data_IF_774650670362
#
_entry.id   IF_774650670362
#
_cell.length_a   1.000
_cell.length_b   1.000
_cell.length_c   1.000
_cell.angle_alpha   90.00
_cell.angle_beta   90.00
_cell.angle_gamma   90.00
#
_symmetry.space_group_name_H-M   'P 1'
#
loop_
_entity.id
_entity.type
_entity.pdbx_description
1 polymer ?
#
# COMPACT_ATOMS: atom_id res chain seq x y z
N UNK A 1 -7.93 13.99 -18.90
CA UNK A 1 -7.83 12.69 -18.03
C UNK A 1 -6.68 11.91 -19.19
N UNK A 2 -5.66 11.22 -18.07
CA UNK A 2 -4.95 10.35 -18.59
C UNK A 2 -5.30 8.89 -19.04
N UNK A 3 -5.48 8.66 -20.14
CA UNK A 3 -5.92 7.09 -20.27
C UNK A 3 -5.03 5.56 -19.68
N UNK A 4 -5.64 4.63 -19.42
CA UNK A 4 -4.86 3.89 -18.92
C UNK A 4 -4.14 3.25 -19.50
N UNK A 5 -4.47 3.17 -20.83
CA UNK A 5 -3.10 2.54 -22.00
C UNK A 5 -2.01 3.32 -21.93
N UNK A 6 -1.98 4.62 -21.51
CA UNK A 6 -0.55 5.39 -21.68
C UNK A 6 -0.08 5.20 -19.88
N UNK A 7 -0.11 4.22 -19.14
CA UNK A 7 0.57 4.13 -17.91
C UNK A 7 1.90 3.10 -17.80
N UNK A 8 2.45 3.07 -17.69
CA UNK A 8 4.07 2.32 -17.59
C UNK A 8 3.78 2.49 -16.12
N UNK A 9 3.72 0.67 -15.60
CA UNK A 9 3.71 0.44 -14.15
C UNK A 9 4.65 -0.43 -14.23
N UNK A 10 5.30 -0.11 -12.95
CA UNK A 10 6.51 -0.48 -12.54
C UNK A 10 6.03 -0.85 -10.39
N UNK A 11 7.29 -1.37 -9.89
CA UNK A 11 6.89 -1.49 -8.40
C UNK A 11 7.42 -2.41 -7.87
N UNK A 12 7.11 -3.06 -6.25
CA UNK A 12 8.03 -3.71 -5.60
C UNK A 12 6.74 -4.82 -5.26
N UNK A 13 7.40 -5.71 -4.61
CA UNK A 13 6.50 -6.60 -3.95
C UNK A 13 7.53 -7.59 -2.84
N UNK A 14 7.46 -8.42 -1.96
CA UNK A 14 8.09 -9.19 -1.15
C UNK A 14 8.31 -10.51 -1.62
N UNK A 15 7.58 -10.70 -3.00
CA UNK A 15 7.57 -11.86 -3.51
C UNK A 15 8.25 -11.67 -5.21
N UNK A 16 9.08 -12.45 -5.67
CA UNK A 16 9.71 -12.43 -6.51
C UNK A 16 9.16 -12.72 -7.75
N UNK A 17 7.86 -13.53 -7.87
CA UNK A 17 7.21 -14.00 -8.89
C UNK A 17 6.91 -12.94 -9.89
N UNK A 18 6.95 -13.50 -11.26
CA UNK A 18 7.07 -12.32 -12.25
C UNK A 18 5.30 -12.22 -12.37
N UNK A 19 5.14 -11.37 -12.98
CA UNK A 19 3.60 -10.95 -13.34
C UNK A 19 2.36 -11.97 -13.79
N UNK A 20 3.49 -12.91 -14.58
CA UNK A 20 2.78 -13.94 -15.28
C UNK A 20 2.03 -14.80 -14.12
N UNK A 21 3.47 -15.43 -13.36
CA UNK A 21 2.88 -16.13 -12.32
C UNK A 21 2.26 -15.59 -11.30
N UNK A 22 2.29 -14.64 -10.94
CA UNK A 22 1.25 -13.59 -10.17
C UNK A 22 -0.31 -13.60 -10.47
N UNK A 23 0.12 -13.56 -11.93
CA UNK A 23 -1.79 -13.07 -12.23
C UNK A 23 -2.06 -14.86 -12.09
N UNK A 24 -1.52 -15.88 -12.49
CA UNK A 24 -1.75 -17.41 -12.12
C UNK A 24 -2.41 -17.49 -10.72
N UNK A 25 -1.58 -17.45 -10.01
CA UNK A 25 -1.40 -17.21 -8.54
C UNK A 25 -2.64 -16.49 -8.44
N UNK A 26 -3.14 -15.28 -8.11
CA UNK A 26 -4.24 -14.68 -8.09
C UNK A 26 -5.20 -15.21 -8.57
N UNK A 27 -5.78 -16.27 -9.82
CA UNK A 27 -6.63 -17.19 -10.09
C UNK A 27 -8.16 -15.52 -10.29
N UNK A 28 -7.90 -14.35 -10.99
CA UNK A 28 -8.93 -13.68 -11.44
C UNK A 28 -9.01 -13.61 -12.65
N UNK A 29 -8.17 -13.92 -13.56
CA UNK A 29 -8.69 -13.70 -14.62
C UNK A 29 -9.35 -15.66 -15.50
N UNK A 30 -10.05 -15.27 -16.43
CA UNK A 30 -9.92 -16.48 -17.68
C UNK A 30 -8.92 -16.85 -17.79
N UNK A 31 -9.13 -18.19 -17.70
CA UNK A 31 -7.78 -19.14 -18.54
C UNK A 31 -7.00 -19.01 -19.74
N UNK A 32 -8.11 -18.72 -21.07
CA UNK A 32 -7.34 -17.56 -21.97
C UNK A 32 -7.41 -16.64 -22.07
N UNK A 33 -7.54 -16.12 -21.23
CA UNK A 33 -7.10 -14.81 -21.36
C UNK A 33 -5.75 -14.25 -20.61
N UNK A 34 -5.73 -15.80 -19.88
CA UNK A 34 -4.17 -15.66 -18.90
C UNK A 34 -3.38 -16.32 -20.11
N UNK A 35 -3.60 -17.23 -20.40
CA UNK A 35 -2.45 -17.64 -21.72
C UNK A 35 -1.84 -16.75 -23.08
N UNK A 36 -2.81 -15.63 -23.30
CA UNK A 36 -2.76 -14.49 -24.16
C UNK A 36 -1.89 -13.50 -23.52
N UNK A 37 -1.53 -12.93 -22.26
CA UNK A 37 -1.04 -11.82 -21.58
C UNK A 37 0.20 -13.09 -21.19
N UNK A 38 0.21 -14.26 -20.72
CA UNK A 38 1.57 -14.56 -20.38
C UNK A 38 2.77 -14.39 -20.98
N UNK A 39 2.93 -14.23 -21.95
CA UNK A 39 3.99 -14.01 -22.64
C UNK A 39 4.31 -12.97 -22.46
N UNK A 40 3.64 -11.44 -22.50
CA UNK A 40 4.25 -10.21 -21.84
C UNK A 40 3.82 -9.66 -20.36
N UNK A 41 3.31 -10.63 -19.67
CA UNK A 41 3.35 -10.54 -18.29
C UNK A 41 4.83 -10.94 -17.93
N UNK A 42 5.24 -12.20 -18.20
CA UNK A 42 6.36 -12.67 -17.37
C UNK A 42 7.80 -11.74 -17.84
N UNK A 43 7.90 -10.56 -18.22
CA UNK A 43 8.74 -10.04 -18.66
C UNK A 43 9.00 -9.31 -17.62
N UNK A 44 7.94 -9.17 -17.14
CA UNK A 44 7.47 -7.71 -16.13
C UNK A 44 7.85 -8.24 -14.78
N UNK A 45 8.84 -7.87 -13.84
CA UNK A 45 9.32 -8.21 -12.20
C UNK A 45 9.09 -7.50 -11.17
N UNK A 46 8.86 -7.73 -10.12
CA UNK A 46 8.64 -6.37 -8.80
C UNK A 46 9.89 -6.78 -8.85
N UNK A 47 10.20 -5.09 -8.55
CA UNK A 47 11.59 -4.99 -7.54
C UNK A 47 11.36 -5.49 -5.91
N UNK A 48 13.02 -5.78 -5.75
CA UNK A 48 12.68 -5.93 -4.00
C UNK A 48 12.49 -5.15 -3.45
N UNK A 49 10.97 -5.29 -2.03
CA UNK A 49 10.72 -4.54 -1.29
C UNK A 49 11.02 -4.75 -0.23
N UNK A 50 10.98 -3.97 1.08
CA UNK A 50 11.07 -3.28 2.51
C UNK A 50 10.47 -4.80 2.88
N UNK A 51 10.50 -5.42 3.72
CA UNK A 51 9.95 -6.23 4.76
C UNK A 51 10.00 -6.30 6.45
N UNK A 52 9.66 -5.93 7.34
CA UNK A 52 9.42 -5.69 8.46
C UNK A 52 8.13 -6.59 9.13
N UNK A 53 8.34 -7.76 9.43
CA UNK A 53 7.39 -9.05 9.87
C UNK A 53 6.47 -8.77 10.69
N UNK A 54 6.21 -7.81 11.45
CA UNK A 54 5.92 -7.20 13.14
C UNK A 54 4.51 -6.47 12.20
N UNK A 55 4.55 -5.99 11.34
CA UNK A 55 4.07 -5.26 10.57
C UNK A 55 2.82 -6.11 9.98
N UNK A 56 3.19 -6.97 9.19
CA UNK A 56 2.12 -8.04 8.52
C UNK A 56 1.36 -9.57 9.31
N UNK A 57 0.52 -10.34 8.55
CA UNK A 57 0.48 -11.37 9.17
C UNK A 57 1.97 -12.39 9.24
N UNK A 58 2.08 -13.00 10.37
CA UNK A 58 3.28 -14.17 10.29
C UNK A 58 3.21 -15.05 9.33
N UNK A 59 2.03 -15.40 8.78
CA UNK A 59 1.82 -16.26 7.51
C UNK A 59 2.19 -16.21 6.20
N UNK A 60 2.84 -14.63 5.90
CA UNK A 60 3.09 -14.01 4.83
C UNK A 60 4.98 -14.30 4.86
N UNK A 61 5.67 -14.99 5.81
CA UNK A 61 6.96 -15.37 6.26
C UNK A 61 7.52 -15.91 4.84
N UNK A 62 6.74 -17.76 3.99
CA UNK A 62 7.22 -18.06 3.43
C UNK A 62 7.14 -17.14 1.85
N UNK A 63 6.34 -16.21 1.82
CA UNK A 63 6.14 -15.61 0.55
C UNK A 63 7.44 -14.42 0.40
N UNK A 64 7.79 -13.79 1.60
CA UNK A 64 9.18 -13.17 1.65
C UNK A 64 10.53 -13.57 1.16
N UNK A 65 10.69 -13.40 -0.20
CA UNK A 65 11.85 -14.12 -1.27
C UNK A 65 12.45 -13.04 -1.82
N UNK A 66 12.03 -11.19 -1.90
CA UNK A 66 12.54 -10.21 -2.41
C UNK A 66 12.52 -9.28 -1.86
N UNK A 67 13.69 -8.89 -1.26
CA UNK A 67 13.59 -8.38 -0.12
C UNK A 67 14.89 -7.39 -0.43
N UNK A 68 14.83 -6.39 0.21
CA UNK A 68 15.81 -5.15 0.22
C UNK A 68 16.94 -5.74 0.73
N UNK A 69 18.42 -5.59 1.02
CA UNK A 69 19.32 -6.21 1.98
C UNK A 69 18.90 -5.47 2.88
N UNK A 70 19.06 -6.84 4.22
CA UNK A 70 18.95 -5.92 5.79
C UNK A 70 19.77 -4.32 5.67
N UNK A 71 19.46 -3.09 5.88
CA UNK A 71 19.90 -2.39 6.28
C UNK A 71 19.17 -1.71 7.48
N UNK A 72 19.42 -0.15 7.52
CA UNK A 72 18.62 0.82 9.37
C UNK A 72 17.26 1.35 7.82
N UNK A 73 15.85 1.56 8.60
CA UNK A 73 15.33 2.32 7.65
C UNK A 73 15.72 3.34 7.09
N UNK A 74 16.61 3.87 7.38
CA UNK A 74 17.44 5.50 6.65
C UNK A 74 17.73 4.68 5.18
N UNK A 75 18.38 3.60 5.28
CA UNK A 75 19.13 3.01 3.81
C UNK A 75 17.89 2.58 3.11
N UNK A 76 16.71 1.71 3.94
CA UNK A 76 15.76 1.37 2.84
C UNK A 76 15.01 2.89 2.66
N UNK A 77 14.89 3.84 3.28
CA UNK A 77 14.03 5.04 2.46
C UNK A 77 15.19 5.60 1.31
N UNK A 78 16.29 5.81 1.50
CA UNK A 78 17.27 6.14 0.29
C UNK A 78 17.43 5.14 -0.81
N UNK A 79 16.85 3.90 -0.62
CA UNK A 79 16.72 2.57 -1.51
C UNK A 79 15.72 2.78 -2.35
N UNK A 80 14.74 3.41 -1.94
CA UNK A 80 13.19 3.64 -2.30
C UNK A 80 13.14 4.47 -2.99
N UNK A 81 14.06 5.59 -2.33
CA UNK A 81 14.04 7.25 -3.62
C UNK A 81 14.62 6.75 -4.33
N UNK A 82 16.16 5.95 -4.21
CA UNK A 82 16.59 5.95 -5.60
C UNK A 82 15.98 5.16 -6.53
N UNK A 83 14.95 3.76 -6.22
CA UNK A 83 14.32 3.18 -7.18
C UNK A 83 13.05 4.11 -8.38
N UNK A 84 12.74 5.19 -7.35
CA UNK A 84 11.91 6.06 -7.80
C UNK A 84 12.37 6.73 -8.78
N UNK A 85 13.28 7.11 -8.67
CA UNK A 85 14.51 7.98 -9.48
C UNK A 85 14.93 7.75 -10.87
N UNK A 86 15.09 6.28 -10.28
CA UNK A 86 15.64 5.08 -11.51
C UNK A 86 14.37 4.68 -12.69
N UNK A 87 12.99 4.25 -11.84
CA UNK A 87 12.44 4.12 -12.50
C UNK A 87 11.98 5.27 -13.42
N UNK A 88 11.79 6.60 -12.88
CA UNK A 88 11.22 7.89 -13.85
C UNK A 88 12.43 7.81 -14.85
N UNK A 89 13.72 8.01 -14.89
CA UNK A 89 14.39 8.39 -15.38
C UNK A 89 14.50 7.66 -16.74
N UNK A 90 14.53 5.78 -16.28
CA UNK A 90 14.32 4.46 -17.29
C UNK A 90 13.47 4.73 -18.43
N UNK A 91 12.13 5.57 -18.13
CA UNK A 91 10.98 5.48 -19.13
C UNK A 91 10.83 6.58 -19.21
N UNK A 92 11.66 7.75 -19.29
CA UNK A 92 11.79 8.86 -19.58
C UNK A 92 10.25 9.93 -19.36
N UNK A 93 9.73 9.32 -17.74
CA UNK A 93 8.41 9.87 -17.22
C UNK A 93 8.61 11.49 -16.41
N UNK A 94 7.27 12.18 -17.00
CA UNK A 94 7.80 13.50 -16.48
C UNK A 94 6.79 13.53 -14.58
N UNK A 95 5.74 12.16 -14.57
CA UNK A 95 5.06 12.23 -13.21
C UNK A 95 5.25 10.58 -13.43
N UNK A 96 5.39 10.67 -11.63
CA UNK A 96 5.45 9.20 -11.15
C UNK A 96 4.08 9.13 -9.77
N UNK A 97 3.42 8.43 -9.95
CA UNK A 97 2.48 8.20 -8.51
C UNK A 97 3.15 6.87 -7.85
N UNK A 98 3.13 6.89 -6.74
CA UNK A 98 3.25 5.64 -5.90
C UNK A 98 1.75 5.24 -5.23
N UNK A 99 1.52 4.12 -5.43
CA UNK A 99 0.34 3.58 -5.02
C UNK A 99 0.58 2.24 -3.88
N UNK A 100 0.22 2.12 -2.60
CA UNK A 100 0.29 0.92 -2.19
C UNK A 100 -0.85 0.16 -2.07
N UNK A 101 -0.54 -1.18 -3.02
CA UNK A 101 -1.63 -1.82 -2.62
C UNK A 101 -1.36 -3.32 -2.20
N UNK A 102 -0.34 -3.60 -1.27
CA UNK A 102 0.73 -4.36 -0.62
C UNK A 102 -0.33 -5.01 0.61
N UNK A 103 0.17 -6.21 1.34
CA UNK A 103 -0.62 -6.69 2.30
C UNK A 103 -0.90 -5.58 3.69
N UNK A 104 -2.40 -5.49 3.68
CA UNK A 104 -2.38 -4.85 5.05
C UNK A 104 -1.64 -5.02 6.33
N UNK A 105 -1.09 -3.47 6.73
CA UNK A 105 -0.50 -3.72 7.71
C UNK A 105 -1.16 -3.28 9.31
N UNK A 106 -0.82 -3.67 10.55
CA UNK A 106 -1.47 -3.25 11.61
C UNK A 106 -1.27 -1.52 11.75
N UNK A 107 -1.99 -0.88 12.54
CA UNK A 107 -1.60 0.10 13.14
C UNK A 107 -0.61 0.48 13.74
N UNK A 108 0.48 1.73 13.12
CA UNK A 108 1.44 2.30 13.77
C UNK A 108 1.26 2.83 15.53
N UNK A 109 1.77 3.09 16.21
CA UNK A 109 1.63 4.39 17.36
C UNK A 109 1.47 5.49 16.83
N UNK A 110 0.55 6.36 17.41
CA UNK A 110 0.76 7.99 17.13
C UNK A 110 1.02 8.59 18.44
N UNK A 111 2.19 9.05 18.60
CA UNK A 111 2.42 10.04 19.21
C UNK A 111 3.27 10.87 19.64
N UNK A 112 4.03 12.29 20.67
CA UNK A 112 5.25 13.08 20.11
C UNK A 112 6.39 12.62 20.45
N UNK A 113 7.05 12.85 19.94
CA UNK A 113 8.53 12.45 19.72
C UNK A 113 8.85 11.33 18.37
N UNK A 114 7.95 10.49 18.13
CA UNK A 114 7.68 9.27 16.92
C UNK A 114 7.62 9.58 15.68
N UNK A 115 6.10 10.79 15.77
CA UNK A 115 5.43 10.62 14.03
C UNK A 115 4.03 11.82 14.18
N UNK A 116 4.23 12.61 15.08
CA UNK A 116 3.53 13.64 15.25
C UNK A 116 4.05 14.77 14.18
N UNK A 117 5.18 15.15 13.76
CA UNK A 117 5.82 16.34 13.21
C UNK A 117 7.05 15.57 11.86
N UNK A 118 6.78 16.28 11.14
CA UNK A 118 7.72 15.72 10.27
C UNK A 118 9.10 15.64 10.62
N UNK A 119 9.74 16.53 11.35
CA UNK A 119 10.65 16.28 12.01
C UNK A 119 10.93 14.93 12.55
N UNK A 120 10.13 14.93 13.82
CA UNK A 120 9.54 13.92 14.36
C UNK A 120 9.64 12.22 13.88
N UNK A 121 9.02 12.33 12.68
CA UNK A 121 9.21 10.76 11.23
C UNK A 121 10.37 10.73 11.24
N UNK A 122 10.99 11.93 10.08
CA UNK A 122 12.21 11.84 9.73
C UNK A 122 13.31 10.99 10.89
N UNK A 123 13.39 11.95 11.94
CA UNK A 123 13.88 11.91 13.06
C UNK A 123 14.01 10.03 13.24
N UNK A 124 12.75 9.10 13.97
CA UNK A 124 12.43 8.25 14.15
C UNK A 124 12.53 6.94 12.72
N UNK A 125 12.77 7.81 11.22
CA UNK A 125 13.28 6.81 10.41
C UNK A 125 14.78 6.28 10.52
N UNK A 126 15.42 7.99 10.59
CA UNK A 126 17.16 7.86 11.12
C UNK A 126 17.45 7.15 12.21
N UNK A 127 16.60 6.94 13.02
CA UNK A 127 17.19 5.94 14.77
C UNK A 127 16.40 4.60 14.72
N UNK A 128 16.15 4.36 13.23
CA UNK A 128 15.47 2.92 13.28
C UNK A 128 14.12 2.63 14.21
N UNK A 129 13.60 3.04 14.37
CA UNK A 129 12.00 3.14 15.78
C UNK A 129 11.53 2.16 15.41
N UNK A 130 11.31 1.07 15.86
CA UNK A 130 9.88 0.11 15.66
C UNK A 130 8.88 0.41 14.87
N UNK A 131 8.37 1.16 15.64
CA UNK A 131 7.18 1.64 15.14
C UNK A 131 6.75 2.58 14.03
N UNK A 132 7.82 2.43 12.97
CA UNK A 132 7.57 3.34 11.53
C UNK A 132 7.99 2.05 10.92
N UNK A 133 6.29 1.82 10.19
CA UNK A 133 6.16 0.52 9.19
C UNK A 133 6.67 0.69 7.70
N UNK A 134 6.83 -0.40 6.85
CA UNK A 134 7.05 0.07 5.37
C UNK A 134 6.33 0.92 4.56
N UNK A 135 4.74 0.87 5.42
CA UNK A 135 4.36 1.48 4.40
C UNK A 135 4.59 3.71 4.48
N UNK A 136 4.97 3.46 5.85
CA UNK A 136 5.65 4.95 6.31
C UNK A 136 6.99 5.30 5.69
N UNK A 137 7.97 4.53 5.39
CA UNK A 137 8.85 4.91 4.59
C UNK A 137 8.33 4.96 3.01
N UNK A 138 7.85 4.35 2.47
CA UNK A 138 6.89 4.54 1.17
C UNK A 138 6.72 5.63 1.13
N UNK A 139 5.67 6.34 1.79
CA UNK A 139 5.21 7.49 1.87
C UNK A 139 6.05 8.59 2.01
N UNK A 140 7.18 8.37 2.91
CA UNK A 140 7.94 9.31 2.93
C UNK A 140 9.01 9.66 1.65
N UNK A 141 9.03 8.17 1.06
CA UNK A 141 10.27 7.89 -0.01
C UNK A 141 9.23 9.04 -1.42
N UNK A 142 8.04 8.92 -1.61
CA UNK A 142 7.44 9.06 -2.41
C UNK A 142 7.47 10.77 -2.11
N UNK A 143 6.95 11.27 -1.09
CA UNK A 143 6.91 12.76 -0.93
C UNK A 143 8.84 13.55 -1.42
N UNK A 144 9.43 12.81 -0.58
CA UNK A 144 10.57 13.62 -0.77
C UNK A 144 11.24 13.57 -2.27
N UNK A 145 10.45 12.64 -2.92
CA UNK A 145 10.67 12.60 -4.66
C UNK A 145 9.32 13.26 -5.41
N UNK A 146 8.86 13.66 -4.67
CA UNK A 146 7.87 14.48 -5.34
C UNK A 146 6.97 13.91 -5.90
N UNK A 147 6.57 12.52 -5.40
CA UNK A 147 5.44 12.42 -6.20
C UNK A 147 4.60 11.64 -5.40
N UNK A 148 3.02 11.90 -6.29
CA UNK A 148 1.86 11.20 -5.09
C UNK A 148 1.77 10.06 -4.43
N UNK A 149 1.68 10.10 -3.46
CA UNK A 149 1.34 8.62 -2.62
C UNK A 149 -0.12 8.41 -2.22
N UNK A 150 -0.95 7.50 -2.54
CA UNK A 150 -1.83 6.54 -2.60
C UNK A 150 -1.80 5.68 -1.70
N UNK A 151 -2.79 5.31 -0.43
CA UNK A 151 -2.72 4.64 0.38
C UNK A 151 -4.24 3.70 0.29
N UNK A 152 -3.75 2.25 -0.36
CA UNK A 152 -5.00 1.70 -0.99
C UNK A 152 -5.04 0.71 0.31
N UNK A 153 -4.98 0.77 1.23
CA UNK A 153 -5.01 -0.11 2.52
C UNK A 153 -5.67 0.57 3.59
N UNK A 154 -5.77 0.06 4.73
CA UNK A 154 -6.54 0.48 5.68
C UNK A 154 -5.80 1.07 7.12
N UNK A 155 -4.46 0.86 6.87
CA UNK A 155 -3.48 1.21 8.13
C UNK A 155 -3.05 1.99 7.92
N UNK A 156 -2.66 3.31 8.97
CA UNK A 156 -2.61 4.36 9.48
C UNK A 156 -1.76 4.97 9.25
N UNK A 157 -0.96 4.84 7.45
CA UNK A 157 0.01 5.41 7.24
C UNK A 157 0.53 7.13 7.28
N UNK A 158 -0.84 7.62 6.95
CA UNK A 158 -1.24 9.06 6.38
C UNK A 158 -0.57 9.71 8.02
N UNK A 159 0.41 9.41 9.37
CA UNK A 159 0.49 9.67 10.74
C UNK A 159 0.19 11.56 10.29
N UNK A 160 0.14 12.16 11.78
CA UNK A 160 0.22 13.44 11.09
C UNK A 160 1.38 14.11 10.79
N UNK A 161 2.75 13.50 11.28
CA UNK A 161 4.50 13.84 10.44
C UNK A 161 4.39 13.75 9.29
N UNK A 162 3.61 12.79 8.46
CA UNK A 162 3.77 12.37 7.23
C UNK A 162 3.07 13.48 6.83
N UNK A 163 1.66 13.91 7.12
CA UNK A 163 0.26 15.01 6.49
C UNK A 163 1.53 16.22 6.36
N UNK A 164 2.28 16.78 7.46
CA UNK A 164 3.33 17.81 7.34
C UNK A 164 4.33 17.63 6.47
N UNK A 165 4.74 16.58 6.41
CA UNK A 165 6.11 16.42 5.32
C UNK A 165 5.65 16.69 3.76
N UNK A 166 4.18 16.00 3.44
CA UNK A 166 3.58 16.24 2.36
C UNK A 166 3.29 17.50 1.80
N UNK A 167 2.60 18.30 3.33
CA UNK A 167 2.43 19.67 2.70
C UNK A 167 3.86 20.67 2.60
N UNK A 168 5.04 20.72 3.37
CA UNK A 168 5.99 21.16 2.97
C UNK A 168 6.44 20.93 1.66
N UNK A 169 6.31 19.77 1.21
CA UNK A 169 6.85 20.11 -0.24
C UNK A 169 5.62 19.78 -1.62
N UNK A 170 4.42 20.42 -0.63
CA UNK A 170 3.69 20.37 -2.18
C UNK A 170 3.02 19.11 -2.40
N UNK A 171 3.25 18.16 -2.20
CA UNK A 171 2.80 16.73 -2.44
C UNK A 171 1.47 16.10 -2.32
N UNK A 172 0.67 15.99 -3.09
CA UNK A 172 -0.49 14.72 -2.90
C UNK A 172 -0.11 13.87 -2.01
N UNK A 173 -1.14 13.53 -1.04
CA UNK A 173 -1.33 12.45 -0.64
C UNK A 173 -2.78 11.68 -0.17
N UNK A 174 -2.86 10.57 -0.80
CA UNK A 174 -4.50 10.07 -0.69
C UNK A 174 -4.65 8.78 0.11
N UNK A 175 -6.09 9.01 0.94
CA UNK A 175 -6.73 7.16 1.49
C UNK A 175 -7.80 7.19 2.28
N UNK A 176 -8.49 6.35 2.91
CA UNK A 176 -7.19 5.20 3.01
C UNK A 176 -8.19 3.91 2.57
N UNK A 177 -8.14 2.46 2.38
CA UNK A 177 -8.24 1.80 2.21
C UNK A 177 -9.11 1.96 0.89
N UNK A 178 -9.28 1.18 0.21
CA UNK A 178 -10.19 1.04 -1.57
C UNK A 178 -11.79 0.23 -0.78
N UNK A 179 -12.53 1.62 -1.59
CA UNK A 179 -13.73 1.57 -1.80
C UNK A 179 -14.59 0.83 -2.97
N UNK A 180 -14.47 -0.38 -2.96
CA UNK A 180 -14.52 -1.04 -4.39
C UNK A 180 -16.08 -2.07 -3.95
N UNK A 181 -16.59 -2.59 -3.25
CA UNK A 181 -17.56 -3.38 -3.29
C UNK A 181 -18.58 -3.34 -1.76
N UNK A 182 -18.56 -4.21 -0.77
CA UNK A 182 -19.77 -3.84 0.54
C UNK A 182 -19.78 -2.41 0.90
N UNK A 183 -18.66 -1.87 1.24
CA UNK A 183 -18.47 -0.50 1.53
C UNK A 183 -19.17 0.73 0.84
N UNK A 184 -19.31 0.39 -0.60
CA UNK A 184 -18.98 1.40 -1.46
C UNK A 184 -20.72 1.35 -1.65
N UNK A 185 -21.49 -0.31 -1.48
CA UNK A 185 -23.02 0.25 -1.61
C UNK A 185 -23.45 0.12 -0.71
N UNK A 186 -22.99 -0.26 1.13
CA UNK A 186 -23.54 0.65 1.66
C UNK A 186 -23.50 2.34 2.11
N UNK A 187 -22.46 2.62 1.89
CA UNK A 187 -22.06 4.03 1.66
C UNK A 187 -23.33 5.15 1.28
N UNK A 188 -24.00 4.15 -0.02
CA UNK A 188 -25.10 4.83 -1.11
C UNK A 188 -26.35 4.91 -0.41
N UNK A 189 -26.67 3.03 0.21
CA UNK A 189 -27.82 2.72 0.95
C UNK A 189 -28.17 3.34 2.01
N UNK A 190 -26.67 3.94 3.21
CA UNK A 190 -27.18 4.40 4.31
C UNK A 190 -27.75 5.80 3.84
N UNK A 191 -27.01 6.46 2.88
CA UNK A 191 -27.58 7.76 3.01
C UNK A 191 -28.60 7.80 2.05
N UNK A 192 -29.26 6.98 0.79
CA UNK A 192 -30.48 7.44 0.69
C UNK A 192 -31.48 6.72 1.73
N UNK A 193 -31.58 6.28 2.58
CA UNK A 193 -32.63 5.29 3.53
C UNK A 193 -32.90 6.51 4.65
N UNK A 194 -31.42 7.31 5.44
CA UNK A 194 -31.77 8.67 6.20
C UNK A 194 -31.95 9.37 5.42
N UNK A 195 -31.71 9.84 4.15
CA UNK A 195 -32.32 10.66 3.49
C UNK A 195 -33.61 10.96 3.07
N UNK A 196 -34.17 9.50 2.95
CA UNK A 196 -35.87 9.08 2.69
C UNK A 196 -36.88 9.41 4.23
N UNK A 197 -35.67 9.86 5.39
CA UNK A 197 -36.26 9.82 6.28
C UNK A 197 -36.36 8.62 7.11
N UNK A 198 -35.91 7.66 6.94
CA UNK A 198 -35.96 6.32 7.69
C UNK A 198 -34.85 5.98 8.70
N UNK A 199 -34.86 5.56 9.54
CA UNK A 199 -33.50 5.33 10.56
C UNK A 199 -33.15 3.68 10.78
N UNK A 200 -32.35 4.23 10.42
CA UNK A 200 -30.91 2.90 10.59
C UNK A 200 -31.16 2.37 12.17
N UNK A 201 -31.49 1.05 12.41
CA UNK A 201 -31.59 0.61 13.99
C UNK A 201 -30.33 -0.48 13.80
N UNK A 202 -30.12 -0.89 12.76
CA UNK A 202 -28.85 -2.29 13.33
C UNK A 202 -28.35 -2.15 11.44
N UNK A 203 -27.33 -2.22 10.89
CA UNK A 203 -26.64 -2.86 9.96
C UNK A 203 -25.53 -3.90 10.14
N UNK A 204 -25.53 -4.91 10.09
CA UNK A 204 -24.84 -6.49 10.32
C UNK A 204 -23.98 -6.56 8.69
N UNK A 205 -22.38 -6.74 8.79
CA UNK A 205 -21.72 -7.16 7.80
C UNK A 205 -21.01 -8.08 7.86
N UNK A 206 -21.06 -9.20 6.99
CA UNK A 206 -20.16 -10.43 7.13
C UNK A 206 -19.55 -10.26 5.91
N UNK A 207 -18.30 -10.95 5.76
CA UNK A 207 -17.12 -11.01 4.64
C UNK A 207 -16.28 -12.19 5.07
N UNK A 208 -16.61 -13.15 3.83
CA UNK A 208 -15.18 -14.14 3.53
C UNK A 208 -14.55 -14.18 2.22
N UNK A 209 -13.32 -14.55 2.29
CA UNK A 209 -12.86 -14.66 0.92
C UNK A 209 -11.33 -15.44 0.93
N UNK A 210 -11.40 -16.57 -0.24
CA UNK A 210 -10.06 -17.32 0.36
C UNK A 210 -8.62 -16.90 -0.74
N UNK A 211 -8.50 -15.28 -0.63
CA UNK A 211 -7.35 -15.07 -1.94
C UNK A 211 -6.22 -14.68 -0.69
N UNK A 212 -5.04 -13.86 -0.96
CA UNK A 212 -3.89 -13.57 0.10
C UNK A 212 -4.87 -12.48 1.06
N UNK A 213 -5.43 -11.88 0.64
CA UNK A 213 -5.65 -10.61 1.20
C UNK A 213 -6.74 -11.04 2.83
N UNK A 214 -7.53 -12.19 2.41
CA UNK A 214 -8.36 -12.85 3.53
C UNK A 214 -7.08 -13.55 4.24
N UNK A 215 -6.14 -14.38 3.75
CA UNK A 215 -4.92 -15.12 4.50
C UNK A 215 -4.42 -13.93 5.49
N UNK A 216 -4.01 -12.60 5.05
CA UNK A 216 -3.47 -11.83 6.03
C UNK A 216 -4.57 -11.16 7.12
N UNK A 217 -5.44 -10.94 6.64
CA UNK A 217 -6.64 -10.49 7.57
C UNK A 217 -7.17 -11.37 8.52
N UNK A 218 -6.70 -12.84 8.48
CA UNK A 218 -6.95 -13.98 9.52
C UNK A 218 -6.26 -13.51 10.74
N UNK A 219 -5.41 -12.53 10.80
CA UNK A 219 -4.38 -11.86 11.88
C UNK A 219 -5.45 -10.70 12.17
N UNK A 220 -5.49 -10.60 13.65
CA UNK A 220 -6.27 -10.00 14.54
C UNK A 220 -5.77 -8.41 14.44
N UNK A 221 -4.87 -8.21 14.50
CA UNK A 221 -3.91 -6.59 14.23
C UNK A 221 -4.23 -6.35 12.65
N UNK A 222 -4.08 -7.01 12.03
CA UNK A 222 -4.10 -6.61 10.86
C UNK A 222 -5.76 -6.52 10.01
N UNK A 223 -6.85 -7.43 11.04
CA UNK A 223 -8.54 -7.17 10.71
C UNK A 223 -8.59 -6.10 11.61
N UNK A 224 -8.15 -5.74 12.38
CA UNK A 224 -8.41 -4.63 12.96
C UNK A 224 -8.54 -3.36 12.50
N UNK A 225 -6.99 -3.49 11.33
CA UNK A 225 -7.36 -2.13 10.66
C UNK A 225 -8.12 -2.07 10.01
N UNK A 226 -8.69 -2.94 9.20
CA UNK A 226 -10.19 -3.29 8.22
C UNK A 226 -11.21 -3.14 9.01
N UNK A 227 -11.24 -3.37 10.13
CA UNK A 227 -12.69 -2.87 10.90
C UNK A 227 -13.41 -1.76 11.09
N UNK A 228 -12.23 -0.84 11.16
CA UNK A 228 -12.26 0.63 11.83
C UNK A 228 -12.57 1.57 10.35
#
# INVERSE_FOLDING_TARGET
>A
MLHPNDIVIGGWDINRANIGEAMERACVFDYALQEKLKPKLSKLKPLPSIYYPDFIAANQEDRANNLIPKGTKQQDLEHLRNDIRTFKRNNNLEKVIVLWTANTERYTDVRPGLNTTKEEVLQSIADNDDEISPSNIFACAAILENCPYINGSPQNTLVPGIIELAEKHNVFIGGDDFKSGQTKLKSVLADFLVSAGLKLESIVSYNHLGNNDGKNLSAPQQFRSKEI
#
